data_IF_851795069862
#
_entry.id   IF_851795069862
#
_cell.length_a   1.000
_cell.length_b   1.000
_cell.length_c   1.000
_cell.angle_alpha   90.00
_cell.angle_beta   90.00
_cell.angle_gamma   90.00
#
_symmetry.space_group_name_H-M   'P 1'
#
loop_
_entity.id
_entity.type
_entity.pdbx_description
1 polymer ?
#
# COMPACT_ATOMS: atom_id res chain seq x y z
N UNK A 1 11.13 -25.83 -5.47
CA UNK A 1 11.02 -24.65 -6.31
C UNK A 1 9.36 -24.26 -6.81
N UNK A 2 9.09 -22.65 -6.30
CA UNK A 2 8.02 -22.11 -6.66
C UNK A 2 7.37 -22.22 -8.11
N UNK A 3 6.15 -22.41 -8.35
CA UNK A 3 5.54 -22.64 -9.74
C UNK A 3 5.23 -21.38 -10.16
N UNK A 4 5.49 -20.85 -11.15
CA UNK A 4 5.44 -19.38 -12.25
C UNK A 4 3.78 -19.31 -12.43
N UNK A 5 2.87 -20.10 -12.87
CA UNK A 5 1.65 -20.62 -12.50
C UNK A 5 0.58 -20.10 -11.53
N UNK A 6 1.44 -19.71 -9.84
CA UNK A 6 1.07 -19.42 -8.98
C UNK A 6 0.80 -18.01 -9.10
N UNK A 7 -0.38 -17.61 -8.25
CA UNK A 7 -0.80 -15.97 -8.04
C UNK A 7 0.68 -15.64 -6.97
N UNK A 8 0.36 -13.74 -7.59
CA UNK A 8 0.79 -13.09 -7.26
C UNK A 8 -0.26 -12.44 -5.50
N UNK A 9 -0.09 -12.68 -4.24
CA UNK A 9 -0.83 -12.97 -2.76
C UNK A 9 -0.56 -11.34 -2.61
N UNK A 10 -1.70 -10.31 -2.41
CA UNK A 10 -1.43 -8.72 -2.02
C UNK A 10 -2.56 -8.91 -0.86
N UNK A 11 -1.86 -8.17 0.04
CA UNK A 11 -2.96 -7.78 1.13
C UNK A 11 -2.64 -6.29 1.81
N UNK A 12 -4.10 -5.46 2.03
CA UNK A 12 -4.00 -4.51 3.07
C UNK A 12 -4.94 -4.36 3.68
N UNK A 13 -4.76 -3.24 4.81
CA UNK A 13 -5.91 -3.21 5.92
C UNK A 13 -7.63 -3.05 5.54
N UNK A 14 -7.39 -3.36 4.44
CA UNK A 14 -8.60 -2.51 4.12
C UNK A 14 -9.26 -2.87 2.16
N UNK A 15 -9.83 -1.78 1.76
CA UNK A 15 -9.99 -1.40 0.16
C UNK A 15 -8.65 -1.13 -0.29
N UNK A 16 -8.10 0.13 0.47
CA UNK A 16 -7.06 1.15 -0.17
C UNK A 16 -5.76 0.06 -0.96
N UNK A 17 -5.59 -0.89 -0.87
CA UNK A 17 -4.73 -1.63 -1.52
C UNK A 17 -5.38 -1.98 -2.81
N UNK A 18 -6.41 -2.09 -3.41
CA UNK A 18 -6.84 -1.99 -4.53
C UNK A 18 -6.53 -0.71 -5.30
N UNK A 19 -6.17 0.22 -4.53
CA UNK A 19 -5.42 0.90 -5.82
C UNK A 19 -4.19 0.97 -5.72
N UNK A 20 -3.44 -0.48 -5.49
CA UNK A 20 -2.12 -0.71 -5.82
C UNK A 20 -2.34 -2.14 -7.11
N UNK A 21 -3.10 -2.93 -6.74
CA UNK A 21 -3.84 -3.51 -7.33
C UNK A 21 -4.37 -2.94 -8.41
N UNK A 22 -4.73 -1.90 -9.15
CA UNK A 22 -5.03 -1.46 -10.36
C UNK A 22 -3.88 -1.11 -11.09
N UNK A 23 -2.76 -0.71 -10.02
CA UNK A 23 -1.64 -0.69 -10.84
C UNK A 23 -0.57 -1.85 -11.70
N UNK A 24 -0.87 -2.66 -11.03
CA UNK A 24 -0.20 -4.29 -10.95
C UNK A 24 -0.99 -4.86 -12.37
N UNK A 25 -2.68 -4.42 -12.27
CA UNK A 25 -3.31 -5.00 -13.02
C UNK A 25 -3.41 -4.43 -14.48
N UNK A 26 -2.78 -2.97 -14.26
CA UNK A 26 -2.34 -2.44 -15.87
C UNK A 26 -1.03 -2.55 -16.33
N UNK A 27 0.03 -2.99 -15.33
CA UNK A 27 1.36 -3.12 -15.50
C UNK A 27 1.46 -4.69 -16.26
N UNK A 28 0.91 -5.43 -15.19
CA UNK A 28 1.29 -6.77 -15.48
C UNK A 28 -0.09 -7.63 -15.81
N UNK A 29 -0.65 -7.11 -16.31
CA UNK A 29 -1.96 -7.72 -16.96
C UNK A 29 -2.87 -9.64 -16.97
N UNK A 30 -1.22 -10.34 -17.46
CA UNK A 30 -0.85 -11.59 -17.15
C UNK A 30 -1.15 -12.05 -15.88
N UNK A 31 -0.51 -11.89 -15.15
CA UNK A 31 -0.66 -12.55 -13.69
C UNK A 31 -1.82 -12.71 -12.79
N UNK A 32 -1.87 -13.55 -12.91
CA UNK A 32 -2.97 -13.73 -11.71
C UNK A 32 -2.42 -13.21 -10.07
N UNK A 33 -3.84 -12.69 -9.12
CA UNK A 33 -3.73 -12.17 -8.01
C UNK A 33 -4.41 -12.85 -7.26
N UNK A 34 -4.61 -13.02 -5.92
CA UNK A 34 -5.15 -12.78 -4.55
C UNK A 34 -4.89 -11.86 -3.72
N UNK A 35 -6.14 -10.93 -3.90
CA UNK A 35 -6.22 -9.83 -3.11
C UNK A 35 -6.75 -10.08 -1.19
N UNK A 36 -5.93 -10.05 -0.43
CA UNK A 36 -6.83 -9.47 0.40
C UNK A 36 -7.13 -8.41 1.34
N UNK A 37 -8.40 -7.47 1.57
CA UNK A 37 -8.23 -6.40 2.81
C UNK A 37 -8.85 -6.98 3.73
N UNK A 38 -8.31 -6.09 5.04
CA UNK A 38 -8.23 -7.09 5.91
C UNK A 38 -9.17 -5.85 6.89
N UNK A 39 -10.23 -6.01 6.42
CA UNK A 39 -11.65 -4.97 6.84
C UNK A 39 -12.19 -4.90 8.25
N UNK A 40 -11.97 -5.82 8.78
CA UNK A 40 -12.22 -6.00 10.46
C UNK A 40 -11.49 -5.53 11.53
N UNK A 41 -10.42 -5.43 11.04
CA UNK A 41 -9.35 -4.25 11.71
C UNK A 41 -9.17 -2.76 11.37
N UNK A 42 -9.35 -2.55 10.32
CA UNK A 42 -9.67 -0.92 9.73
C UNK A 42 -9.70 -0.27 10.94
N UNK A 43 -9.25 1.03 10.91
CA UNK A 43 -7.90 1.24 9.90
C UNK A 43 -6.76 0.78 10.65
N UNK A 44 -5.65 -0.03 10.14
CA UNK A 44 -4.11 -0.09 11.28
C UNK A 44 -3.31 1.25 11.39
N UNK A 45 -3.77 2.69 11.53
CA UNK A 45 -2.94 3.25 11.60
C UNK A 45 -2.86 4.04 12.81
N UNK A 46 -3.76 3.52 13.71
CA UNK A 46 -3.80 3.80 15.31
C UNK A 46 -3.94 2.51 15.95
N UNK A 47 -3.69 1.50 15.41
CA UNK A 47 -3.81 0.15 16.30
C UNK A 47 -2.34 -0.24 17.03
N UNK A 48 -2.41 -0.95 18.06
CA UNK A 48 -1.31 -1.23 18.79
C UNK A 48 -0.16 -2.19 18.10
N UNK A 49 0.78 -1.36 17.78
CA UNK A 49 2.02 -1.94 16.75
C UNK A 49 2.28 -3.82 17.01
N UNK A 50 2.64 -4.21 18.33
CA UNK A 50 2.27 -5.38 18.69
C UNK A 50 1.49 -6.40 18.00
N UNK A 51 -0.05 -5.91 18.62
CA UNK A 51 -1.03 -6.27 17.67
C UNK A 51 -1.19 -6.72 16.11
N UNK A 52 -0.56 -5.68 15.30
CA UNK A 52 -0.45 -5.57 14.06
C UNK A 52 0.66 -6.79 13.95
N UNK A 53 1.87 -6.50 14.61
CA UNK A 53 2.72 -7.59 13.87
C UNK A 53 2.25 -9.01 13.62
N UNK A 54 1.36 -9.44 14.86
CA UNK A 54 0.74 -10.77 14.85
C UNK A 54 -0.50 -10.78 13.75
N UNK A 55 -1.17 -10.15 13.86
CA UNK A 55 -2.23 -9.78 12.63
C UNK A 55 -1.51 -10.07 10.95
N UNK A 56 -0.30 -8.96 11.10
CA UNK A 56 0.48 -9.33 9.35
C UNK A 56 0.55 -10.92 9.26
N UNK A 57 1.48 -11.19 10.62
CA UNK A 57 2.31 -12.45 10.39
C UNK A 57 0.98 -13.52 10.45
N UNK A 58 -0.12 -14.03 10.60
CA UNK A 58 -1.25 -14.37 10.37
C UNK A 58 -1.82 -14.51 8.65
N UNK A 59 -1.97 -13.25 8.46
CA UNK A 59 -2.45 -12.77 7.40
C UNK A 59 -1.29 -13.49 6.21
N UNK A 60 -0.01 -13.17 6.43
CA UNK A 60 0.68 -13.79 5.40
C UNK A 60 0.83 -15.06 5.07
N UNK A 61 0.58 -16.09 6.37
CA UNK A 61 0.80 -17.38 6.52
C UNK A 61 -0.52 -17.73 6.09
N UNK A 62 -1.90 -17.12 6.04
CA UNK A 62 -2.90 -17.85 5.63
C UNK A 62 -2.65 -17.49 4.00
N UNK A 63 -2.08 -16.41 3.71
CA UNK A 63 -2.15 -16.64 2.19
C UNK A 63 -0.97 -17.23 1.18
N UNK A 64 -0.11 -17.46 2.27
CA UNK A 64 1.08 -18.57 1.82
C UNK A 64 0.83 -19.83 1.63
N UNK A 65 -0.09 -20.27 2.83
CA UNK A 65 -0.63 -21.55 2.73
C UNK A 65 -1.43 -21.91 1.25
N UNK A 66 -2.13 -20.93 1.10
CA UNK A 66 -3.05 -21.20 -0.31
C UNK A 66 -2.65 -21.59 -1.34
N UNK A 67 -0.88 -21.21 -1.59
CA UNK A 67 0.24 -21.16 -2.56
C UNK A 67 0.22 -19.66 -2.87
N UNK A 68 1.14 -19.46 -3.40
CA UNK A 68 1.47 -17.56 -4.11
C UNK A 68 3.24 -17.77 -4.44
N UNK A 69 3.49 -17.09 -5.10
CA UNK A 69 4.94 -17.06 -5.76
C UNK A 69 5.51 -16.05 -5.33
N UNK A 70 4.19 -14.97 -4.80
CA UNK A 70 4.77 -13.61 -4.52
C UNK A 70 4.27 -13.08 -3.19
N UNK A 71 4.85 -12.36 -2.36
CA UNK A 71 3.42 -11.67 -1.18
C UNK A 71 3.84 -10.28 -1.38
N UNK A 72 2.75 -9.46 -1.77
CA UNK A 72 2.78 -8.13 -1.93
C UNK A 72 2.52 -7.17 -0.79
N UNK A 73 2.84 -6.61 0.17
CA UNK A 73 2.29 -5.31 1.49
C UNK A 73 2.02 -4.20 1.05
N UNK A 74 0.56 -3.80 0.29
CA UNK A 74 0.09 -3.03 -0.48
C UNK A 74 0.04 -1.53 0.27
N UNK A 75 -0.61 -2.28 2.03
CA UNK A 75 -0.55 -1.23 2.69
C UNK A 75 0.58 -0.17 3.29
N UNK A 76 0.68 0.77 3.64
CA UNK A 76 1.77 1.41 3.98
C UNK A 76 2.18 0.58 5.80
N UNK A 77 1.17 1.26 6.24
CA UNK A 77 0.92 0.75 7.75
C UNK A 77 1.39 -0.88 8.38
N UNK A 78 0.93 -1.31 7.46
CA UNK A 78 1.54 -3.05 7.04
C UNK A 78 2.80 -2.79 7.24
N UNK A 79 3.49 -2.77 6.12
CA UNK A 79 5.00 -2.33 5.52
C UNK A 79 5.52 -1.78 7.05
N UNK A 80 4.97 -0.41 7.11
CA UNK A 80 6.09 0.29 8.39
C UNK A 80 6.38 -0.43 9.67
N UNK A 81 5.25 -1.66 9.82
CA UNK A 81 5.15 -2.28 11.34
C UNK A 81 5.84 -3.71 11.24
N UNK A 82 5.38 -4.60 10.21
CA UNK A 82 5.31 -6.27 9.89
C UNK A 82 6.07 -6.70 8.80
N UNK A 83 6.56 -5.77 8.04
CA UNK A 83 7.71 -6.25 7.42
C UNK A 83 8.58 -6.97 7.32
N UNK A 84 8.86 -6.70 8.37
CA UNK A 84 9.94 -8.16 9.38
C UNK A 84 9.53 -9.34 9.48
N UNK A 85 8.26 -9.45 10.12
CA UNK A 85 7.56 -10.84 10.03
C UNK A 85 6.77 -11.26 9.01
N UNK A 86 6.46 -10.85 8.06
CA UNK A 86 5.94 -10.80 6.94
C UNK A 86 6.85 -11.56 6.39
N UNK A 87 8.17 -11.23 5.87
CA UNK A 87 9.20 -11.75 5.64
C UNK A 87 9.80 -12.79 6.48
N UNK A 88 9.67 -13.21 7.45
CA UNK A 88 10.46 -14.22 8.58
C UNK A 88 9.21 -14.95 7.94
N UNK A 89 7.84 -14.80 8.01
CA UNK A 89 6.43 -16.18 7.43
C UNK A 89 7.17 -16.54 5.96
N UNK A 90 7.26 -15.76 5.26
CA UNK A 90 7.58 -15.95 3.84
C UNK A 90 9.16 -16.98 3.46
N UNK A 91 9.38 -16.37 3.75
CA UNK A 91 10.93 -17.34 4.36
C UNK A 91 10.85 -18.55 4.20
N UNK A 92 9.79 -19.39 5.49
CA UNK A 92 9.67 -20.70 5.66
C UNK A 92 9.01 -21.40 4.11
N UNK A 93 8.37 -20.62 3.03
CA UNK A 93 7.69 -20.79 1.78
C UNK A 93 8.51 -21.00 0.73
N UNK A 94 9.69 -20.25 1.16
CA UNK A 94 11.10 -19.76 0.14
C UNK A 94 9.96 -18.56 -1.02
N UNK A 95 9.21 -18.12 -0.61
CA UNK A 95 8.28 -16.65 -1.25
C UNK A 95 9.18 -15.76 -0.82
N UNK A 96 9.17 -14.49 -2.39
CA UNK A 96 10.11 -12.76 -1.52
C UNK A 96 8.62 -12.17 -1.60
N UNK A 97 9.28 -10.93 -0.26
CA UNK A 97 8.08 -10.11 -0.72
C UNK A 97 8.47 -8.46 -1.30
N UNK A 98 7.49 -8.21 -1.69
CA UNK A 98 7.23 -6.45 -1.94
C UNK A 98 6.67 -6.19 -0.91
N UNK A 99 7.18 -4.61 -0.26
CA UNK A 99 6.55 -4.13 0.70
C UNK A 99 6.45 -2.75 -0.57
N UNK A 100 5.71 -1.58 0.04
CA UNK A 100 5.12 -0.73 -0.35
C UNK A 100 6.10 0.71 -0.44
N UNK A 101 7.14 0.52 0.96
CA UNK A 101 7.56 1.57 1.42
C UNK A 101 9.11 1.93 0.40
N UNK A 102 9.82 1.13 0.60
CA UNK A 102 10.69 0.89 -0.37
C UNK A 102 11.31 1.51 -1.76
N UNK A 103 10.24 0.88 -2.34
CA UNK A 103 9.88 0.95 -4.39
C UNK A 103 9.10 2.86 -4.28
N UNK A 104 8.27 3.42 -3.14
CA UNK A 104 8.20 4.59 -3.04
C UNK A 104 9.56 5.50 -2.61
N UNK A 105 9.94 4.99 -1.58
CA UNK A 105 10.93 5.74 -1.55
C UNK A 105 12.19 6.02 -2.33
N UNK A 106 12.52 4.88 -3.43
CA UNK A 106 13.25 5.01 -4.07
C UNK A 106 12.92 5.96 -5.09
N UNK A 107 11.62 5.98 -5.61
CA UNK A 107 11.13 7.16 -6.82
C UNK A 107 11.12 8.25 -6.46
N UNK A 108 10.23 8.31 -5.10
CA UNK A 108 10.72 9.62 -4.35
C UNK A 108 12.19 10.50 -4.32
N UNK A 109 13.41 9.72 -3.98
CA UNK A 109 14.59 10.29 -3.91
C UNK A 109 14.97 10.32 -5.54
N UNK A 110 14.51 10.20 -6.45
CA UNK A 110 15.44 9.46 -8.10
C UNK A 110 14.41 10.96 -8.82
N UNK A 111 13.35 11.40 -8.21
CA UNK A 111 12.74 12.37 -9.09
C UNK A 111 12.71 13.88 -8.20
N UNK A 112 13.47 13.76 -6.82
CA UNK A 112 13.65 15.32 -5.91
C UNK A 112 14.50 15.90 -6.74
N UNK A 113 14.50 17.56 -7.12
CA UNK A 113 15.36 18.15 -7.44
C UNK A 113 16.24 19.07 -6.25
N UNK A 114 15.10 19.26 -5.40
CA UNK A 114 15.47 20.28 -4.06
C UNK A 114 16.33 19.00 -2.96
N UNK A 115 15.89 17.86 -3.34
CA UNK A 115 16.26 17.34 -2.07
C UNK A 115 15.05 17.54 -0.55
N UNK A 116 13.96 18.17 -0.56
CA UNK A 116 13.07 18.21 0.66
C UNK A 116 11.61 17.30 -0.04
N UNK A 117 11.27 16.28 0.67
CA UNK A 117 10.86 14.97 0.39
C UNK A 117 9.81 15.36 1.73
N UNK A 118 7.92 15.52 1.35
CA UNK A 118 7.18 15.38 1.98
C UNK A 118 6.66 13.98 2.53
N UNK A 119 6.58 13.74 3.24
CA UNK A 119 5.69 12.02 3.80
C UNK A 119 4.37 12.29 4.48
N UNK A 120 2.87 12.35 3.51
CA UNK A 120 1.63 12.05 4.47
C UNK A 120 1.62 10.85 5.03
N UNK A 121 1.03 10.20 5.92
CA UNK A 121 1.36 8.96 6.61
C UNK A 121 0.05 8.76 7.71
N UNK A 122 -0.67 7.72 8.22
CA UNK A 122 -0.48 7.71 9.30
C UNK A 122 0.13 7.72 10.21
N UNK A 123 -0.87 7.47 11.51
CA UNK A 123 0.38 7.72 12.73
C UNK A 123 1.11 7.00 12.89
N UNK A 124 1.11 5.63 12.95
CA UNK A 124 1.45 4.60 13.15
C UNK A 124 2.70 4.70 11.91
N UNK A 125 2.65 4.83 10.80
CA UNK A 125 3.64 5.45 9.17
C UNK A 125 4.44 5.77 10.20
N UNK A 126 4.20 7.44 10.60
CA UNK A 126 5.17 8.17 10.56
C UNK A 126 6.18 7.87 11.84
N UNK A 127 5.51 7.50 12.86
CA UNK A 127 5.96 6.95 14.41
C UNK A 127 7.24 5.77 14.05
N UNK A 128 6.96 4.95 12.97
CA UNK A 128 7.63 3.96 12.81
C UNK A 128 8.95 4.38 12.35
N UNK A 129 9.00 5.89 11.77
CA UNK A 129 10.10 6.01 10.78
C UNK A 129 10.54 5.17 9.18
N UNK A 130 9.95 4.42 9.08
CA UNK A 130 10.19 3.05 8.05
C UNK A 130 10.61 4.23 7.02
N UNK A 131 9.75 5.37 6.54
CA UNK A 131 10.24 6.13 4.96
C UNK A 131 11.19 7.24 5.42
N UNK A 132 11.54 7.58 6.84
CA UNK A 132 13.15 8.22 7.18
C UNK A 132 14.12 7.49 6.70
N UNK A 133 13.92 6.00 6.96
CA UNK A 133 15.08 5.05 7.18
C UNK A 133 15.19 4.88 5.54
N UNK A 134 14.18 4.19 5.15
CA UNK A 134 14.12 3.92 3.40
C UNK A 134 14.40 5.17 2.87
N UNK A 135 14.36 6.51 3.03
CA UNK A 135 15.01 7.35 2.01
C UNK A 135 16.74 7.85 2.30
N UNK A 136 16.79 7.78 3.93
CA UNK A 136 18.47 7.92 4.15
C UNK A 136 19.23 6.48 3.49
N UNK A 137 18.89 5.35 3.61
CA UNK A 137 19.14 4.58 2.91
C UNK A 137 19.66 4.91 0.84
N UNK A 138 18.82 5.73 0.64
CA UNK A 138 19.28 6.31 -0.49
C UNK A 138 20.48 7.05 -0.95
N UNK A 139 21.23 7.53 0.32
CA UNK A 139 22.53 8.01 0.73
C UNK A 139 22.86 9.33 -0.29
N UNK A 140 21.57 10.52 -0.47
CA UNK A 140 21.68 11.60 -1.18
C UNK A 140 21.37 12.84 0.13
N UNK A 141 21.88 12.38 1.03
CA UNK A 141 21.47 13.36 2.13
C UNK A 141 20.38 14.30 2.08
N UNK A 142 18.99 13.60 1.97
CA UNK A 142 17.62 13.99 2.08
C UNK A 142 17.05 14.41 3.01
N UNK A 143 16.29 16.04 2.90
CA UNK A 143 15.47 16.29 4.26
C UNK A 143 13.90 15.53 4.12
N UNK A 144 13.81 15.00 5.03
CA UNK A 144 12.73 14.47 4.75
C UNK A 144 11.75 15.12 5.98
N UNK A 145 10.04 15.31 5.86
CA UNK A 145 9.43 15.91 6.42
C UNK A 145 8.46 14.86 6.66
N UNK A 146 7.66 14.46 7.68
CA UNK A 146 6.79 13.08 7.76
C UNK A 146 5.46 13.72 8.37
N UNK A 147 4.66 14.01 8.02
CA UNK A 147 3.18 14.26 8.67
C UNK A 147 2.09 13.32 9.07
N UNK A 148 1.46 13.20 10.26
CA UNK A 148 0.48 12.31 10.29
C UNK A 148 -0.68 12.97 9.79
N UNK A 149 -1.84 12.07 9.32
CA UNK A 149 -3.02 12.49 8.77
C UNK A 149 -3.85 11.11 9.72
N UNK A 150 -4.35 10.90 10.57
CA UNK A 150 -4.78 9.90 11.25
C UNK A 150 -6.39 10.17 10.68
N UNK A 151 -6.99 10.54 10.50
CA UNK A 151 -8.27 11.10 10.12
C UNK A 151 -8.72 10.87 8.40
N UNK A 152 -7.63 10.95 7.83
CA UNK A 152 -7.66 11.13 6.44
C UNK A 152 -8.28 10.09 5.73
N UNK A 153 -7.44 8.74 6.49
CA UNK A 153 -7.77 7.42 5.38
C UNK A 153 -9.61 6.91 5.85
N UNK A 154 -10.22 7.01 7.20
CA UNK A 154 -11.65 7.15 7.28
C UNK A 154 -12.06 8.12 6.25
N UNK A 155 -12.39 9.24 6.41
CA UNK A 155 -12.99 9.99 5.62
C UNK A 155 -12.88 9.58 4.26
N UNK A 156 -11.92 9.07 3.86
CA UNK A 156 -11.79 8.61 2.42
C UNK A 156 -13.04 7.86 1.99
N UNK A 157 -12.78 6.55 2.73
CA UNK A 157 -13.34 5.25 2.91
C UNK A 157 -15.01 5.17 2.81
N UNK A 158 -15.41 6.34 3.93
CA UNK A 158 -16.78 6.85 3.67
C UNK A 158 -17.09 7.43 2.57
N UNK A 159 -16.47 8.01 1.32
CA UNK A 159 -17.00 8.47 0.66
C UNK A 159 -16.93 10.29 0.83
N UNK A 160 -16.72 10.58 2.12
CA UNK A 160 -15.97 11.89 1.66
C UNK A 160 -14.30 12.28 1.16
N UNK A 161 -14.69 12.71 0.30
CA UNK A 161 -13.29 13.36 -0.70
C UNK A 161 -13.21 14.61 -0.71
N UNK A 162 -14.24 14.97 -1.07
CA UNK A 162 -13.76 16.74 -1.31
C UNK A 162 -14.84 17.90 -1.06
N UNK A 163 -15.85 17.42 0.35
CA UNK A 163 -16.40 18.15 1.30
C UNK A 163 -15.25 18.54 1.76
N UNK A 164 -15.97 20.16 1.95
CA UNK A 164 -15.33 20.91 3.42
C UNK A 164 -14.49 20.52 4.64
N UNK A 165 -14.95 19.63 4.90
CA UNK A 165 -14.54 19.13 5.90
C UNK A 165 -13.05 18.37 5.91
N UNK A 166 -12.81 17.61 4.40
CA UNK A 166 -12.00 16.95 4.21
C UNK A 166 -10.76 17.89 3.67
N UNK A 167 -11.45 18.76 2.55
CA UNK A 167 -10.37 19.74 2.35
C UNK A 167 -9.82 20.84 3.71
N UNK A 168 -10.23 21.08 4.48
CA UNK A 168 -10.05 22.09 5.70
C UNK A 168 -8.95 21.06 6.32
N UNK A 169 -9.20 20.13 6.74
CA UNK A 169 -8.68 18.58 7.16
C UNK A 169 -7.18 18.80 6.55
N UNK A 170 -7.14 18.09 4.88
CA UNK A 170 -5.78 18.07 4.32
C UNK A 170 -5.34 19.35 4.42
N UNK A 171 -5.64 20.28 4.11
CA UNK A 171 -4.93 22.13 4.10
C UNK A 171 -3.94 21.78 5.65
N UNK A 172 -4.78 21.53 6.86
CA UNK A 172 -4.65 21.58 8.03
C UNK A 172 -3.02 20.56 7.93
N UNK A 173 -2.96 19.58 7.89
CA UNK A 173 -1.76 18.37 7.14
C UNK A 173 -0.70 19.06 6.42
N UNK A 174 -1.41 19.58 4.88
CA UNK A 174 -0.61 19.88 3.80
C UNK A 174 0.78 21.26 4.51
N UNK A 175 -0.15 21.86 5.72
CA UNK A 175 0.64 23.18 6.00
C UNK A 175 1.91 23.48 6.39
N UNK A 176 2.05 22.42 6.99
CA UNK A 176 3.65 22.12 7.55
C UNK A 176 4.92 21.82 6.24
N UNK A 177 4.00 20.23 4.86
CA UNK A 177 4.71 20.31 4.19
C UNK A 177 5.26 21.43 3.17
N UNK A 178 3.94 22.50 3.16
CA UNK A 178 4.21 23.57 2.40
C UNK A 178 5.31 24.60 2.79
N UNK A 179 5.49 24.94 4.22
CA UNK A 179 6.19 25.35 4.59
C UNK A 179 7.92 25.01 4.97
N UNK A 180 8.09 24.04 5.06
CA UNK A 180 9.22 23.27 4.30
C UNK A 180 9.29 23.22 3.32
N UNK A 181 9.06 23.94 2.46
CA UNK A 181 9.21 24.14 0.45
C UNK A 181 9.18 22.81 0.03
N UNK A 182 8.79 21.67 0.39
CA UNK A 182 8.86 20.21 -0.26
C UNK A 182 8.54 20.29 -2.07
N UNK A 183 9.15 19.73 -2.80
CA UNK A 183 8.97 19.55 -4.02
C UNK A 183 8.62 18.22 -4.77
N UNK A 184 9.00 17.36 -3.56
CA UNK A 184 8.20 15.66 -3.69
C UNK A 184 7.46 14.96 -2.38
N UNK A 185 5.63 14.61 -2.77
CA UNK A 185 5.40 14.03 -1.60
C UNK A 185 4.59 13.03 -1.71
N UNK A 186 5.59 11.84 -1.12
CA UNK A 186 5.24 10.65 -0.80
C UNK A 186 3.48 10.36 -0.16
N UNK A 187 2.47 10.16 -1.09
CA UNK A 187 1.21 9.34 -0.43
C UNK A 187 1.59 7.96 0.73
N UNK A 188 1.78 8.41 1.39
CA UNK A 188 2.57 7.22 2.49
C UNK A 188 0.86 6.35 3.26
N UNK A 189 -0.09 6.21 2.45
CA UNK A 189 -1.56 5.46 2.54
C UNK A 189 -1.66 5.73 1.04
N UNK A 190 -2.59 4.14 1.43
CA UNK A 190 -3.41 3.42 0.38
C UNK A 190 -4.71 3.84 -0.53
N UNK A 191 -4.94 5.22 0.80
CA UNK A 191 -6.11 5.94 0.34
C UNK A 191 -6.31 7.23 -0.07
N UNK A 192 -4.71 7.46 0.02
CA UNK A 192 -4.47 9.02 -0.40
C UNK A 192 -4.53 9.59 -1.92
N UNK A 193 -4.42 8.34 -2.85
CA UNK A 193 -4.66 8.40 -4.14
C UNK A 193 -6.11 9.21 -4.75
N UNK A 194 -6.72 8.88 -3.64
CA UNK A 194 -8.12 8.93 -4.41
C UNK A 194 -8.30 10.81 -4.29
N UNK A 195 -8.14 11.08 -3.59
CA UNK A 195 -7.68 12.66 -2.94
C UNK A 195 -6.47 13.41 -3.99
N UNK A 196 -5.35 12.80 -4.35
CA UNK A 196 -4.50 13.38 -4.88
C UNK A 196 -4.86 14.49 -5.79
N UNK A 197 -5.87 14.67 -6.76
CA UNK A 197 -6.04 15.74 -7.37
C UNK A 197 -6.55 17.66 -6.25
N UNK A 198 -6.96 17.14 -5.07
CA UNK A 198 -7.01 17.96 -3.78
C UNK A 198 -5.00 18.51 -3.02
N UNK A 199 -4.80 17.19 -2.84
CA UNK A 199 -3.20 17.16 -2.32
C UNK A 199 -2.75 18.29 -3.36
N UNK A 200 -2.75 17.91 -4.99
CA UNK A 200 -1.95 18.63 -5.70
C UNK A 200 -2.38 19.77 -5.59
N UNK A 201 -3.70 20.47 -5.74
CA UNK A 201 -4.20 21.67 -5.78
C UNK A 201 -3.88 22.45 -4.38
N UNK A 202 -3.82 21.85 -2.95
CA UNK A 202 -2.95 22.09 -1.91
C UNK A 202 -1.57 22.78 -1.54
N UNK A 203 -0.52 21.99 -2.63
CA UNK A 203 0.68 21.97 -2.12
C UNK A 203 1.29 22.93 -3.77
N UNK A 204 0.53 23.07 -4.80
CA UNK A 204 0.74 23.44 -6.10
C UNK A 204 1.07 22.56 -6.77
N UNK A 205 1.46 22.82 -8.07
CA UNK A 205 1.57 22.21 -9.21
C UNK A 205 3.67 21.89 -9.58
N UNK A 206 4.00 22.51 -8.58
CA UNK A 206 5.46 22.24 -8.84
C UNK A 206 5.95 20.92 -7.72
N UNK A 207 4.86 20.70 -6.71
CA UNK A 207 4.73 19.46 -5.95
C UNK A 207 4.91 18.07 -6.63
N UNK A 208 5.78 16.76 -7.10
CA UNK A 208 5.30 15.59 -7.42
C UNK A 208 4.67 14.97 -6.60
N UNK A 209 3.46 14.19 -6.90
CA UNK A 209 3.10 13.04 -5.90
C UNK A 209 3.35 12.02 -6.02
N UNK A 210 3.88 11.02 -5.35
CA UNK A 210 4.36 9.59 -5.39
C UNK A 210 3.44 8.84 -4.84
N UNK A 211 2.73 7.63 -5.74
CA UNK A 211 1.68 6.36 -5.10
C UNK A 211 2.34 5.19 -5.24
N UNK A 212 1.61 4.58 -3.87
CA UNK A 212 2.45 3.31 -4.00
C UNK A 212 2.17 2.57 -5.28
N UNK A 213 1.16 2.50 -6.22
CA UNK A 213 0.83 1.60 -7.38
C UNK A 213 1.75 1.34 -8.45
N UNK A 214 2.57 2.52 -8.85
CA UNK A 214 3.32 2.54 -10.12
C UNK A 214 4.67 1.92 -9.20
N UNK A 215 4.96 2.09 -8.35
CA UNK A 215 5.93 2.07 -7.43
C UNK A 215 6.49 0.34 -7.04
N UNK A 216 5.05 -0.36 -6.55
CA UNK A 216 4.85 -1.47 -6.03
C UNK A 216 4.49 -2.37 -7.77
N UNK A 217 4.38 -1.82 -8.26
CA UNK A 217 3.97 -2.69 -10.01
C UNK A 217 5.41 -2.72 -10.36
N UNK A 218 5.84 -1.83 -10.63
CA UNK A 218 7.57 -2.28 -11.12
C UNK A 218 8.04 -2.84 -10.50
N UNK A 219 8.29 -3.24 -9.45
CA UNK A 219 8.94 -4.12 -7.92
C UNK A 219 8.63 -5.13 -8.14
N UNK A 220 6.88 -5.46 -8.42
CA UNK A 220 6.97 -6.91 -8.70
C UNK A 220 7.02 -7.60 -10.05
N UNK A 221 7.29 -6.20 -10.94
CA UNK A 221 7.69 -6.78 -12.10
C UNK A 221 9.57 -7.39 -12.27
N UNK A 222 10.20 -6.45 -11.08
CA UNK A 222 12.11 -6.80 -11.46
C UNK A 222 11.78 -7.82 -10.70
N UNK A 223 11.20 -8.21 -9.36
CA UNK A 223 10.84 -9.08 -8.70
C UNK A 223 10.82 -10.15 -9.16
N UNK A 224 9.57 -10.80 -10.25
CA UNK A 224 9.31 -11.82 -10.88
C UNK A 224 10.50 -12.03 -12.05
N UNK A 225 10.10 -11.18 -13.21
CA UNK A 225 11.80 -11.50 -13.58
C UNK A 225 13.23 -12.22 -13.16
N UNK A 226 13.84 -11.22 -12.43
CA UNK A 226 14.89 -11.60 -11.71
C UNK A 226 14.97 -13.39 -11.31
N UNK A 227 14.02 -13.41 -10.51
CA UNK A 227 13.56 -14.84 -10.08
C UNK A 227 13.00 -15.97 -11.43
N UNK A 228 12.99 -15.82 -12.11
CA UNK A 228 11.93 -16.07 -13.53
C UNK A 228 10.58 -16.76 -13.11
N UNK A 229 9.59 -16.24 -12.21
CA UNK A 229 8.69 -16.33 -11.94
C UNK A 229 7.35 -15.81 -12.75
N UNK A 230 7.48 -14.79 -13.73
CA UNK A 230 7.22 -14.16 -14.26
C UNK A 230 6.46 -14.60 -15.78
N UNK A 231 5.10 -14.99 -15.47
CA UNK A 231 4.07 -15.45 -15.67
C UNK A 231 4.49 -15.41 -17.70
N UNK A 232 4.62 -16.30 -18.27
CA UNK A 232 4.39 -16.28 -20.23
C UNK A 232 3.10 -16.20 -19.86
N UNK A 233 3.19 -15.62 -21.85
CA UNK A 233 1.88 -15.39 -22.50
C UNK A 233 1.34 -14.08 -21.77
N UNK A 234 0.37 -14.13 -23.17
CA UNK A 234 -0.43 -12.75 -23.67
C UNK A 234 -2.02 -13.25 -23.04
N UNK A 235 -2.29 -14.22 -22.10
CA UNK A 235 -3.58 -14.46 -21.72
C UNK A 235 -3.91 -13.36 -20.53
N UNK A 236 -4.69 -12.65 -20.09
CA UNK A 236 -5.56 -12.28 -18.95
C UNK A 236 -5.24 -13.40 -18.13
N UNK A 237 -5.03 -12.91 -17.12
CA UNK A 237 -4.70 -13.49 -15.37
C UNK A 237 -5.95 -13.44 -14.69
N UNK A 238 -6.09 -14.06 -13.90
CA UNK A 238 -7.34 -14.24 -12.82
C UNK A 238 -7.57 -13.45 -11.89
N UNK A 239 -8.45 -12.75 -11.11
CA UNK A 239 -8.47 -12.32 -9.71
C UNK A 239 -9.33 -12.63 -8.68
N UNK A 240 -8.91 -13.41 -7.34
CA UNK A 240 -9.35 -13.47 -6.70
C UNK A 240 -9.89 -12.47 -5.28
N UNK A 241 -10.61 -12.13 -4.90
CA UNK A 241 -10.63 -11.28 -3.94
C UNK A 241 -11.52 -11.52 -2.16
N UNK A 242 -10.74 -11.46 -1.64
CA UNK A 242 -11.09 -11.64 0.37
C UNK A 242 -11.02 -10.67 0.93
N UNK A 243 -11.99 -10.68 2.19
CA UNK A 243 -12.42 -9.94 3.20
C UNK A 243 -13.02 -10.25 4.20
N UNK A 244 -11.85 -10.00 5.50
CA UNK A 244 -12.04 -10.85 6.92
C UNK A 244 -13.24 -9.79 6.89
N UNK A 245 -13.89 -8.77 6.79
CA UNK A 245 -15.35 -8.19 7.39
C UNK A 245 -16.64 -8.34 6.07
N UNK A 246 -17.71 -8.02 6.60
CA UNK A 246 -18.56 -8.24 5.73
C UNK A 246 -18.07 -7.69 4.07
N UNK A 247 -18.78 -8.63 3.30
CA UNK A 247 -18.32 -8.34 1.85
C UNK A 247 -19.48 -7.34 1.26
N UNK A 248 -20.09 -7.06 1.92
CA UNK A 248 -21.45 -6.06 1.32
C UNK A 248 -20.54 -5.12 1.51
N UNK A 249 -20.39 -4.40 2.58
CA UNK A 249 -19.27 -2.94 2.87
C UNK A 249 -18.05 -2.98 1.88
N UNK A 250 -17.08 -4.31 2.01
CA UNK A 250 -16.35 -4.78 1.07
C UNK A 250 -16.57 -3.82 -0.25
N UNK A 251 -17.54 -4.20 -0.99
CA UNK A 251 -18.39 -4.26 -2.33
C UNK A 251 -18.32 -3.05 -2.76
N UNK A 252 -19.10 -2.11 -1.91
CA UNK A 252 -19.81 -1.08 -1.64
C UNK A 252 -18.92 -0.06 -2.44
N UNK A 253 -17.68 -0.36 -1.71
CA UNK A 253 -16.23 0.79 -1.53
C UNK A 253 -15.10 0.21 -2.20
N UNK A 254 -14.81 -0.84 -2.83
CA UNK A 254 -14.03 -1.66 -3.63
C UNK A 254 -13.61 -1.02 -4.49
N UNK A 255 -15.04 -0.30 -5.34
CA UNK A 255 -15.24 -0.18 -7.40
C UNK A 255 -14.24 0.95 -7.12
N UNK A 256 -14.68 1.82 -6.78
CA UNK A 256 -13.65 3.45 -6.42
C UNK A 256 -12.81 2.97 -5.99
N UNK A 257 -11.86 2.24 -5.41
CA UNK A 257 -10.33 2.17 -5.05
C UNK A 257 -9.66 1.52 -6.65
N UNK A 258 -10.51 0.20 -7.09
CA UNK A 258 -10.07 -0.53 -7.94
C UNK A 258 -10.16 0.16 -9.07
N UNK A 259 -10.90 0.77 -9.25
CA UNK A 259 -11.58 1.88 -10.52
C UNK A 259 -11.80 1.05 -11.96
N UNK A 260 -12.45 -0.64 -11.41
CA UNK A 260 -13.07 -1.41 -12.74
C UNK A 260 -13.84 -2.41 -11.71
N UNK A 261 -14.64 -3.21 -12.65
CA UNK A 261 -15.86 -4.17 -12.00
C UNK A 261 -15.45 -4.80 -10.99
N UNK A 262 -15.57 -4.91 -9.38
CA UNK A 262 -15.13 -5.93 -8.67
C UNK A 262 -15.86 -7.51 -9.17
N UNK A 263 -15.38 -8.34 -9.20
CA UNK A 263 -15.43 -9.98 -9.11
C UNK A 263 -15.93 -10.26 -7.60
N UNK A 264 -16.53 -11.31 -7.79
CA UNK A 264 -17.27 -11.94 -6.38
C UNK A 264 -15.63 -11.87 -5.50
N UNK A 265 -16.42 -11.81 -4.03
CA UNK A 265 -15.60 -10.89 -2.60
C UNK A 265 -15.86 -12.47 -2.01
N UNK A 266 -15.33 -13.52 -1.14
CA UNK A 266 -15.14 -13.86 -0.31
C UNK A 266 -14.88 -13.60 0.88
N UNK A 267 -16.03 -13.89 2.07
CA UNK A 267 -15.17 -13.62 3.17
C UNK A 267 -14.39 -14.61 3.98
N UNK A 268 -13.33 -14.06 4.63
CA UNK A 268 -12.30 -15.24 5.77
C UNK A 268 -12.41 -14.51 6.57
N UNK A 269 -12.68 -15.50 7.89
CA UNK A 269 -12.04 -15.13 8.80
C UNK A 269 -11.15 -15.82 9.51
N UNK A 270 -10.62 -14.77 10.92
CA UNK A 270 -8.68 -15.29 10.97
C UNK A 270 -8.93 -15.20 11.94
N UNK A 271 -8.80 -16.33 13.06
CA UNK A 271 -8.78 -16.24 14.31
C UNK A 271 -6.93 -16.13 15.25
N UNK A 272 -6.64 -14.89 15.32
CA UNK A 272 -5.13 -15.08 16.45
C UNK A 272 -5.27 -15.79 17.29
N UNK A 273 -4.42 -17.16 17.55
CA UNK A 273 -4.33 -18.00 18.66
C UNK A 273 -4.05 -16.72 19.86
N UNK A 274 -4.13 -16.93 21.32
CA UNK A 274 -4.23 -15.96 22.32
C UNK A 274 -2.93 -16.63 23.27
#
# INVERSE_FOLDING_TARGET
VIDASLPVAMFDSGVGGLTVLHECLVALPQEDYVYLGDTSMFPYGERDPVELRRRIALIAEKLLERGAKLLVIACNTATAIGEEVAREVAARYGVEVVPVVAPQAEIAAAITDNGRIGVLATTNTVESGAYRRALEAQGRGLDVIEVAAPRLAPFIQEGSLFDEETMAMARGYCAPLREAGIDTLILGCTHFPLVAPMLQRILGRNVRLVSGGHAVAAAIQRTLESSGLAREGDDEGTYEFFSTGPVSSFGEVATRFLQMPLGEVRQVEFTVPA
#
